data_IF_864736403836
#
_entry.id   IF_864736403836
#
_cell.length_a   1.000
_cell.length_b   1.000
_cell.length_c   1.000
_cell.angle_alpha   90.00
_cell.angle_beta   90.00
_cell.angle_gamma   90.00
#
_symmetry.space_group_name_H-M   'P 1'
#
loop_
_entity.id
_entity.type
_entity.pdbx_description
1 polymer ?
#
# COMPACT_ATOMS: atom_id res chain seq x y z
N UNK A 1 4.97 13.43 -19.39
CA UNK A 1 4.87 11.91 -19.01
C UNK A 1 4.66 11.16 -18.12
N UNK A 2 3.79 10.45 -18.22
CA UNK A 2 2.97 9.58 -17.07
C UNK A 2 3.86 8.68 -16.77
N UNK A 3 3.49 8.57 -15.43
CA UNK A 3 4.76 7.54 -14.95
C UNK A 3 3.95 5.76 -15.28
N UNK A 4 5.02 5.32 -15.66
CA UNK A 4 4.69 3.88 -15.27
C UNK A 4 5.05 3.26 -14.35
N UNK A 5 3.70 2.29 -13.68
CA UNK A 5 3.82 2.00 -12.48
C UNK A 5 3.57 0.43 -12.91
N UNK A 6 4.35 -0.11 -13.29
CA UNK A 6 3.65 -1.49 -13.99
C UNK A 6 4.28 -2.58 -12.52
N UNK A 7 3.51 -3.67 -12.56
CA UNK A 7 3.91 -4.82 -11.56
C UNK A 7 5.08 -4.38 -10.88
N UNK A 8 6.15 -4.61 -11.70
CA UNK A 8 7.73 -4.91 -11.55
C UNK A 8 8.22 -3.71 -11.18
N UNK A 9 7.80 -2.45 -11.79
CA UNK A 9 8.25 -1.47 -11.48
C UNK A 9 7.69 -0.61 -9.77
N UNK A 10 6.22 -0.92 -9.61
CA UNK A 10 5.97 -1.08 -8.28
C UNK A 10 6.59 -1.63 -7.29
N UNK A 11 6.83 -2.92 -7.68
CA UNK A 11 8.16 -3.75 -6.56
C UNK A 11 9.35 -3.40 -6.41
N UNK A 12 9.90 -3.07 -7.49
CA UNK A 12 11.37 -2.19 -7.14
C UNK A 12 11.30 -0.93 -6.69
N UNK A 13 10.31 -0.26 -6.61
CA UNK A 13 9.94 0.69 -5.72
C UNK A 13 9.86 0.87 -4.61
N UNK A 14 8.93 -0.23 -3.91
CA UNK A 14 8.74 -0.84 -3.04
C UNK A 14 9.60 -1.28 -2.04
N UNK A 15 10.47 -1.68 -2.37
CA UNK A 15 11.83 -2.32 -2.21
C UNK A 15 12.75 -1.07 -1.77
N UNK A 16 12.81 -0.25 -2.36
CA UNK A 16 13.95 0.96 -2.37
C UNK A 16 13.09 1.89 -1.41
N UNK A 17 11.61 2.53 -1.47
CA UNK A 17 11.28 2.50 -0.21
C UNK A 17 11.61 2.11 1.14
N UNK A 18 11.37 0.71 1.67
CA UNK A 18 11.85 0.48 2.48
C UNK A 18 13.09 0.14 2.97
N UNK A 19 14.06 -0.08 2.13
CA UNK A 19 15.45 0.35 2.55
C UNK A 19 15.51 1.85 3.09
N UNK A 20 14.84 2.74 2.77
CA UNK A 20 15.09 4.16 3.03
C UNK A 20 14.30 4.37 4.49
N UNK A 21 13.28 3.23 4.66
CA UNK A 21 12.23 3.22 6.08
C UNK A 21 13.56 2.73 7.24
N UNK A 22 14.16 1.57 6.52
CA UNK A 22 14.45 0.79 7.55
C UNK A 22 16.40 1.51 7.98
N UNK A 23 16.43 2.58 7.17
CA UNK A 23 17.81 3.75 6.94
C UNK A 23 17.33 4.82 8.23
N UNK A 24 16.07 4.72 8.96
CA UNK A 24 15.64 5.88 9.70
C UNK A 24 15.26 7.23 8.82
N UNK A 25 14.79 7.68 7.32
CA UNK A 25 14.86 8.48 6.57
C UNK A 25 13.55 8.59 6.44
N UNK A 26 12.39 7.96 7.56
CA UNK A 26 11.15 8.77 7.42
C UNK A 26 10.90 9.02 9.20
N UNK A 27 11.28 10.54 9.47
CA UNK A 27 11.17 10.44 10.71
C UNK A 27 9.80 11.01 10.98
N UNK A 28 8.42 11.18 10.32
CA UNK A 28 7.06 10.80 10.22
C UNK A 28 6.30 10.42 8.92
N UNK A 29 5.25 10.62 8.61
CA UNK A 29 4.59 10.11 7.90
C UNK A 29 4.97 9.86 6.12
N UNK A 30 5.96 10.51 5.51
CA UNK A 30 7.23 10.64 4.73
C UNK A 30 8.54 10.48 4.78
N UNK A 31 8.81 10.02 3.58
CA UNK A 31 10.75 10.24 3.63
C UNK A 31 11.07 11.32 3.42
N UNK A 32 11.93 11.92 3.79
CA UNK A 32 12.86 13.27 3.66
C UNK A 32 13.02 13.54 2.54
N UNK A 33 13.22 14.91 1.82
CA UNK A 33 13.60 14.83 0.81
C UNK A 33 14.87 13.89 0.16
N UNK A 34 15.62 14.29 0.59
CA UNK A 34 16.99 13.60 -0.12
C UNK A 34 16.88 12.11 0.23
N UNK A 35 16.23 11.35 0.85
CA UNK A 35 15.85 9.68 0.47
C UNK A 35 14.62 9.82 -0.70
N UNK A 36 14.04 10.82 -1.37
CA UNK A 36 13.32 10.70 -2.37
C UNK A 36 14.19 10.53 -3.45
N UNK A 37 15.03 11.32 -3.49
CA UNK A 37 16.32 11.89 -4.36
C UNK A 37 16.89 10.14 -4.66
N UNK A 38 17.58 10.14 -3.03
CA UNK A 38 18.16 8.64 -3.60
C UNK A 38 17.44 7.54 -4.05
N UNK A 39 15.73 7.82 -3.84
CA UNK A 39 15.05 6.53 -4.41
C UNK A 39 14.97 6.77 -5.52
N UNK A 40 14.89 8.23 -6.37
CA UNK A 40 14.90 8.42 -7.90
C UNK A 40 15.74 8.00 -8.34
N UNK A 41 17.51 8.45 -8.15
CA UNK A 41 18.45 7.85 -8.60
C UNK A 41 18.76 6.21 -8.62
N UNK A 42 18.55 5.44 -7.13
CA UNK A 42 18.51 4.05 -7.80
C UNK A 42 17.31 3.21 -8.22
N UNK A 43 16.26 4.12 -8.58
CA UNK A 43 14.98 3.30 -9.27
C UNK A 43 15.35 4.09 -10.57
N UNK A 44 15.98 4.67 -11.48
CA UNK A 44 16.57 4.90 -12.50
C UNK A 44 17.76 4.09 -13.11
N UNK A 45 18.71 3.54 -12.52
CA UNK A 45 19.65 2.57 -11.88
C UNK A 45 18.53 1.43 -12.23
N UNK A 46 17.81 1.20 -11.68
CA UNK A 46 17.35 -0.19 -11.88
C UNK A 46 16.02 -0.67 -12.68
N UNK A 47 15.38 0.52 -12.54
CA UNK A 47 14.25 0.41 -14.01
C UNK A 47 14.24 1.09 -15.19
N UNK A 48 15.87 1.80 -15.32
CA UNK A 48 16.25 2.69 -16.34
C UNK A 48 14.74 3.87 -16.46
N UNK A 49 13.82 4.07 -15.44
CA UNK A 49 13.26 5.20 -16.00
C UNK A 49 13.28 6.05 -14.58
N UNK A 50 13.24 7.68 -15.25
CA UNK A 50 13.35 8.60 -13.61
C UNK A 50 12.12 9.27 -13.46
N UNK A 51 12.34 9.54 -12.57
CA UNK A 51 10.96 9.58 -11.79
C UNK A 51 11.36 11.00 -10.76
N UNK A 52 10.13 12.25 -11.60
CA UNK A 52 10.43 13.32 -10.23
C UNK A 52 9.88 12.86 -8.71
N UNK A 53 10.48 13.68 -7.71
CA UNK A 53 9.83 13.82 -6.45
C UNK A 53 8.53 13.62 -6.33
N UNK A 54 7.74 14.30 -6.80
CA UNK A 54 6.39 14.49 -6.52
C UNK A 54 5.57 13.38 -7.65
N UNK A 55 6.06 12.65 -8.31
CA UNK A 55 5.77 11.66 -9.00
C UNK A 55 5.59 10.10 -7.93
N UNK A 56 7.23 10.24 -7.42
CA UNK A 56 7.55 9.20 -6.01
C UNK A 56 6.46 9.56 -4.79
N UNK A 57 6.22 10.58 -4.43
CA UNK A 57 5.34 11.45 -3.81
C UNK A 57 3.83 11.01 -3.74
N UNK A 58 3.67 11.19 -5.34
CA UNK A 58 2.22 10.30 -5.36
C UNK A 58 1.81 9.20 -4.90
N UNK A 59 2.78 8.25 -6.01
CA UNK A 59 2.81 6.64 -5.61
C UNK A 59 3.29 6.52 -4.13
N UNK A 60 3.73 6.82 -3.00
CA UNK A 60 3.64 6.62 -2.02
C UNK A 60 2.33 6.79 -1.05
N UNK A 61 1.57 8.14 -1.31
CA UNK A 61 0.17 8.36 -1.27
C UNK A 61 -0.52 7.56 -1.55
N UNK A 62 -0.39 7.29 -2.87
CA UNK A 62 -1.41 6.37 -3.57
C UNK A 62 -1.15 4.50 -2.78
N UNK A 63 -0.21 4.28 -2.16
CA UNK A 63 0.45 3.02 -2.05
C UNK A 63 -0.19 2.88 -0.49
N UNK A 64 -0.15 3.79 0.25
CA UNK A 64 -0.48 4.07 1.03
C UNK A 64 -1.83 3.72 1.64
N UNK A 65 -2.70 4.90 0.40
CA UNK A 65 -4.17 4.52 0.57
C UNK A 65 -4.60 3.28 0.04
N UNK A 66 -3.81 2.16 -0.63
CA UNK A 66 -4.13 0.80 -0.81
C UNK A 66 -4.07 -0.03 0.20
N UNK A 67 -2.97 0.41 1.08
CA UNK A 67 -2.79 -0.94 1.83
C UNK A 67 -3.63 -0.92 3.05
N UNK A 68 -4.01 1.03 3.76
CA UNK A 68 -5.44 1.47 4.43
C UNK A 68 -6.28 0.42 4.01
N UNK A 69 -6.76 0.32 2.99
CA UNK A 69 -8.10 0.44 2.60
C UNK A 69 -8.07 -1.60 2.57
N UNK A 70 -7.12 -2.51 1.88
CA UNK A 70 -6.92 -3.20 2.50
C UNK A 70 -7.03 -3.92 3.84
N UNK A 71 -6.04 -3.40 4.66
CA UNK A 71 -6.47 -3.50 5.92
C UNK A 71 -7.67 -3.95 6.35
N UNK A 72 -8.55 -2.44 6.20
CA UNK A 72 -9.61 -2.19 6.42
C UNK A 72 -10.69 -3.45 5.99
N UNK A 73 -10.10 -3.81 4.68
CA UNK A 73 -11.23 -5.04 3.82
C UNK A 73 -10.57 -6.19 4.80
N UNK A 74 -9.32 -6.39 5.26
CA UNK A 74 -9.04 -7.74 5.94
C UNK A 74 -9.81 -7.66 7.30
N UNK A 75 -9.76 -6.36 7.96
CA UNK A 75 -10.64 -6.91 9.11
C UNK A 75 -12.51 -6.91 8.76
N UNK A 76 -12.97 -6.17 7.98
CA UNK A 76 -14.36 -6.36 7.94
C UNK A 76 -14.79 -8.11 7.54
N UNK A 77 -13.73 -8.93 7.31
CA UNK A 77 -13.99 -9.98 6.60
C UNK A 77 -13.33 -10.69 7.70
N UNK A 78 -14.38 -11.38 9.02
CA UNK A 78 -14.30 -11.97 10.06
C UNK A 78 -14.53 -13.30 10.00
N UNK A 79 -14.68 -13.92 8.65
CA UNK A 79 -15.39 -15.26 8.11
C UNK A 79 -14.74 -16.34 7.75
N UNK A 80 -13.56 -15.83 7.73
CA UNK A 80 -12.52 -17.11 7.43
C UNK A 80 -12.89 -17.64 5.44
N UNK A 81 -13.46 -16.27 4.85
CA UNK A 81 -13.24 -16.19 3.58
C UNK A 81 -12.31 -15.92 2.98
N UNK A 82 -10.92 -15.89 3.40
CA UNK A 82 -9.88 -15.35 2.71
C UNK A 82 -9.25 -16.57 1.68
N UNK A 83 -8.96 -16.07 0.27
CA UNK A 83 -8.19 -16.63 -0.38
C UNK A 83 -7.32 -16.74 -0.51
N UNK A 84 -5.71 -17.35 0.05
CA UNK A 84 -4.27 -17.42 0.28
C UNK A 84 -3.69 -17.61 -0.81
N UNK A 85 -4.49 -17.93 -1.59
CA UNK A 85 -3.80 -18.44 -3.08
C UNK A 85 -3.77 -17.04 -3.77
N UNK A 86 -4.84 -16.55 -3.99
CA UNK A 86 -5.00 -15.12 -4.70
C UNK A 86 -4.44 -13.90 -3.52
N UNK A 87 -5.05 -14.05 -2.30
CA UNK A 87 -4.22 -12.86 -1.64
C UNK A 87 -5.25 -12.10 -1.25
N UNK A 88 -6.73 -12.36 -1.61
CA UNK A 88 -7.91 -11.82 -1.23
C UNK A 88 -9.06 -12.49 -0.49
N UNK A 89 -10.50 -11.86 -0.61
CA UNK A 89 -11.62 -11.90 0.03
C UNK A 89 -12.65 -12.82 -1.01
N UNK A 90 -12.83 -14.21 -0.46
CA UNK A 90 -13.55 -15.10 -1.19
C UNK A 90 -14.89 -14.79 -0.64
N UNK A 91 -15.42 -14.17 -0.92
CA UNK A 91 -16.80 -13.85 -0.86
C UNK A 91 -17.97 -13.48 -1.75
N UNK A 92 -19.37 -13.43 -2.16
CA UNK A 92 -20.11 -13.32 -2.69
C UNK A 92 -20.02 -11.54 -3.47
N UNK A 93 -20.42 -11.67 -4.47
CA UNK A 93 -21.16 -10.36 -4.91
C UNK A 93 -21.83 -9.18 -4.43
N UNK A 94 -22.48 -9.56 -3.52
CA UNK A 94 -23.33 -8.92 -2.63
C UNK A 94 -22.61 -8.34 -1.28
N UNK A 95 -21.84 -9.09 -0.83
CA UNK A 95 -21.09 -8.86 0.00
C UNK A 95 -19.69 -7.73 -0.61
N UNK A 96 -19.38 -8.02 -1.77
CA UNK A 96 -18.19 -7.03 -2.46
C UNK A 96 -19.06 -5.89 -2.71
N UNK A 97 -20.49 -5.67 -3.29
CA UNK A 97 -21.48 -4.71 -2.96
C UNK A 97 -21.46 -3.80 -2.04
N UNK A 98 -21.71 -4.53 -0.43
CA UNK A 98 -21.57 -3.70 0.60
C UNK A 98 -20.12 -3.03 0.93
N UNK A 99 -19.12 -4.35 0.73
CA UNK A 99 -17.70 -3.60 0.87
C UNK A 99 -16.95 -2.66 0.14
N UNK A 100 -17.64 -2.49 -1.01
CA UNK A 100 -17.42 -0.87 -2.01
C UNK A 100 -18.21 0.18 -1.37
N UNK A 101 -19.24 -0.01 -0.69
CA UNK A 101 -20.08 1.49 0.18
C UNK A 101 -19.00 1.72 1.14
N UNK A 102 -18.51 0.96 2.11
CA UNK A 102 -17.74 0.95 3.23
C UNK A 102 -16.34 1.71 3.20
N UNK A 103 -15.76 0.44 2.18
CA UNK A 103 -13.84 1.07 1.37
C UNK A 103 -14.15 1.31 0.31
N UNK A 104 -13.86 2.68 -0.07
CA UNK A 104 -13.70 3.13 -1.01
C UNK A 104 -13.08 2.47 -1.97
N UNK A 105 -13.18 2.24 -3.46
CA UNK A 105 -11.68 1.54 -4.02
C UNK A 105 -11.23 0.23 -3.44
N UNK A 106 -11.69 -0.63 -2.84
CA UNK A 106 -11.40 -1.96 -2.27
C UNK A 106 -11.81 -2.72 -3.49
N UNK A 107 -12.85 -2.42 -4.49
CA UNK A 107 -13.31 -3.41 -5.42
C UNK A 107 -12.29 -3.89 -6.54
N UNK A 108 -11.12 -3.43 -6.54
CA UNK A 108 -9.79 -3.79 -7.29
C UNK A 108 -8.92 -5.12 -6.23
N UNK A 109 -9.35 -5.07 -5.05
CA UNK A 109 -8.61 -6.06 -4.87
C UNK A 109 -9.36 -7.57 -4.87
N UNK A 110 -10.48 -7.81 -5.74
CA UNK A 110 -11.46 -8.87 -5.59
C UNK A 110 -10.93 -9.67 -6.41
N UNK A 111 -10.56 -9.69 -7.75
CA UNK A 111 -9.34 -10.66 -8.28
C UNK A 111 -8.55 -10.72 -8.03
N UNK A 112 -7.48 -10.14 -7.28
CA UNK A 112 -5.71 -9.99 -6.76
C UNK A 112 -5.84 -9.17 -5.83
N UNK A 113 -5.28 -9.70 -4.61
CA UNK A 113 -4.74 -9.34 -3.20
C UNK A 113 -3.97 -8.21 -3.32
N UNK A 114 -3.51 -7.28 -2.72
CA UNK A 114 -2.71 -6.20 -2.35
C UNK A 114 -1.14 -6.95 -2.99
N UNK A 115 -0.01 -6.46 -4.21
CA UNK A 115 0.57 -6.59 -3.82
C UNK A 115 1.59 -5.97 -3.20
N UNK A 116 2.66 -6.43 -3.22
CA UNK A 116 4.26 -5.92 -1.97
C UNK A 116 3.88 -5.91 -0.53
N UNK A 117 2.65 -6.37 -0.25
CA UNK A 117 2.04 -6.23 1.18
C UNK A 117 2.90 -6.48 2.37
N UNK A 118 4.17 -7.07 2.57
CA UNK A 118 5.19 -7.45 3.25
C UNK A 118 5.64 -6.11 3.35
N UNK A 119 5.99 -5.38 2.07
CA UNK A 119 6.76 -3.99 2.07
C UNK A 119 5.89 -2.85 2.47
N UNK A 120 4.54 -2.97 2.01
CA UNK A 120 3.90 -2.08 1.94
C UNK A 120 3.09 -2.02 4.37
N UNK A 121 3.41 -2.88 4.07
CA UNK A 121 3.52 -3.05 6.01
C UNK A 121 4.96 -2.48 6.88
N UNK A 122 5.98 -2.80 5.82
CA UNK A 122 6.98 -2.11 6.49
C UNK A 122 6.94 -0.43 6.63
N UNK A 123 6.31 -0.06 5.38
CA UNK A 123 6.21 1.54 5.15
C UNK A 123 5.63 1.85 5.81
N UNK A 124 4.12 1.60 6.12
CA UNK A 124 2.76 1.95 6.65
C UNK A 124 2.23 1.81 8.08
N UNK A 125 2.67 0.08 8.18
CA UNK A 125 2.27 -0.43 9.47
C UNK A 125 1.74 0.43 11.07
N UNK A 126 2.83 1.13 11.17
CA UNK A 126 2.86 2.12 12.38
C UNK A 126 2.09 3.22 12.09
N UNK A 127 1.83 3.59 10.64
CA UNK A 127 1.12 5.21 10.51
C UNK A 127 0.22 4.91 10.15
N UNK A 128 -0.67 3.70 9.67
CA UNK A 128 -1.89 3.40 9.68
C UNK A 128 -2.68 2.62 10.63
N UNK A 129 -1.78 2.30 11.99
CA UNK A 129 -2.25 1.94 13.05
C UNK A 129 -2.71 3.15 14.11
N UNK A 130 -3.45 3.84 13.17
CA UNK A 130 -4.22 5.17 14.06
C UNK A 130 -5.52 4.75 14.65
N UNK A 131 -4.94 4.40 16.03
CA UNK A 131 -5.84 4.75 17.62
C UNK A 131 -7.27 4.74 17.65
N UNK A 132 -8.38 4.13 16.68
CA UNK A 132 -9.89 4.32 17.54
C UNK A 132 -10.38 3.09 17.16
N UNK A 133 -9.77 2.09 17.81
CA UNK A 133 -10.91 1.11 18.90
C UNK A 133 -10.82 1.14 20.03
N UNK A 134 -11.34 2.14 20.44
CA UNK A 134 -11.96 2.48 21.71
C UNK A 134 -13.57 1.36 20.85
N UNK A 135 -13.75 0.47 21.06
CA UNK A 135 -15.27 -0.82 21.57
C UNK A 135 -15.31 -0.38 22.84
N UNK A 136 -15.96 0.28 23.44
CA UNK A 136 -16.43 0.55 24.92
C UNK A 136 -17.99 -0.20 24.73
N UNK A 137 -17.96 -1.40 25.57
CA UNK A 137 -19.39 -1.91 25.93
C UNK A 137 -19.32 -1.71 27.22
N UNK A 138 -20.23 -0.73 27.62
CA UNK A 138 -20.62 -0.59 28.98
C UNK A 138 -22.02 0.17 28.72
#
# INVERSE_FOLDING_TARGET
MFADWSDDNTTILTELFVQQVHAGNRPGKHLTPNAYEEVAKDFKVRAGLEYTRIQLKNKWDKLKSDYSNFRKLKLKEIGGGWDYERNTVKQDVEWWKKAKIDIPRCGKFRKRGLRNENNLSTMFGDITSDGTHHWNPA
#
